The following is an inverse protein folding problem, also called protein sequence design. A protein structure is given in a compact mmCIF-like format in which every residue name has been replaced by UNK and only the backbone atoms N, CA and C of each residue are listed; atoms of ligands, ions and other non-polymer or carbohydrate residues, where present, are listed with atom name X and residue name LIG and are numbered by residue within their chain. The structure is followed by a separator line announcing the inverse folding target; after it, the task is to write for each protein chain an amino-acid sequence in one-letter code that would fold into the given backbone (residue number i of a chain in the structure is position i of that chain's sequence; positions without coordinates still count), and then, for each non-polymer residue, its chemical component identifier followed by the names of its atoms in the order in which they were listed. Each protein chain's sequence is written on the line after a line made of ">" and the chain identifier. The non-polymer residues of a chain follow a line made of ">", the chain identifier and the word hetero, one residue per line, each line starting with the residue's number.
data_IF_255580006824
#
_entry.id   IF_255580006824
#
_cell.length_a   1.000
_cell.length_b   1.000
_cell.length_c   1.000
_cell.angle_alpha   90.00
_cell.angle_beta   90.00
_cell.angle_gamma   90.00
#
_symmetry.space_group_name_H-M   'P 1'
#
loop_
_entity.id
_entity.type
_entity.pdbx_description
1 polymer ?
#
# COMPACT_ATOMS: atom_id res chain seq x y z
N UNK A 1 19.86 8.29 -19.54
CA UNK A 1 19.62 7.11 -19.44
C UNK A 1 17.83 7.23 -18.92
N UNK A 2 16.63 6.56 -19.46
CA UNK A 2 15.39 7.02 -19.26
C UNK A 2 14.52 7.09 -18.33
N UNK A 3 15.21 5.74 -17.35
CA UNK A 3 14.28 5.73 -16.39
C UNK A 3 14.24 6.55 -15.42
N UNK A 4 15.58 7.59 -15.08
CA UNK A 4 16.05 8.48 -13.93
C UNK A 4 14.89 9.50 -13.75
N UNK A 5 14.59 10.57 -14.96
CA UNK A 5 13.72 11.33 -15.04
C UNK A 5 12.55 10.69 -14.80
N UNK A 6 11.91 9.69 -15.57
CA UNK A 6 10.50 9.12 -14.75
C UNK A 6 10.33 8.94 -13.61
N UNK A 7 11.40 8.58 -13.04
CA UNK A 7 11.19 8.28 -11.38
C UNK A 7 11.01 10.06 -11.10
N UNK A 8 12.37 10.21 -11.56
CA UNK A 8 12.04 12.03 -10.67
C UNK A 8 10.96 13.12 -11.14
N UNK A 9 10.14 12.26 -11.88
CA UNK A 9 8.49 13.10 -11.94
C UNK A 9 7.40 12.20 -11.63
N UNK A 10 8.01 11.02 -11.47
CA UNK A 10 7.28 10.84 -10.67
C UNK A 10 6.68 10.93 -8.94
N UNK A 11 8.15 11.33 -8.27
CA UNK A 11 8.35 11.75 -6.97
C UNK A 11 7.97 12.79 -7.08
N UNK A 12 8.12 14.07 -7.80
CA UNK A 12 7.28 15.25 -8.06
C UNK A 12 5.79 15.63 -7.72
N UNK A 13 5.19 14.21 -8.56
CA UNK A 13 3.75 13.91 -8.64
C UNK A 13 3.45 13.62 -6.76
N UNK A 14 4.23 12.58 -6.52
CA UNK A 14 3.29 11.90 -4.75
C UNK A 14 3.68 13.04 -4.19
N UNK A 15 4.71 13.72 -4.11
CA UNK A 15 4.99 14.68 -3.12
C UNK A 15 4.18 15.95 -3.69
N UNK A 16 3.55 16.25 -4.52
CA UNK A 16 2.55 16.50 -4.71
C UNK A 16 0.89 16.71 -4.47
N UNK A 17 0.97 15.48 -3.97
CA UNK A 17 -0.36 14.63 -3.66
C UNK A 17 -0.24 14.73 -2.57
N UNK A 18 0.61 14.50 -1.40
CA UNK A 18 0.70 15.05 -0.36
C UNK A 18 0.75 16.18 0.20
N UNK A 19 1.08 17.20 -0.34
CA UNK A 19 0.99 18.44 0.08
C UNK A 19 -0.72 19.13 -0.34
N UNK A 20 -1.84 18.20 -0.64
CA UNK A 20 -3.12 18.41 -0.73
C UNK A 20 -3.38 17.66 0.31
N UNK A 21 -3.07 16.57 1.06
CA UNK A 21 -3.28 16.11 2.07
C UNK A 21 -2.84 16.94 3.82
N UNK A 22 -1.75 17.68 3.35
CA UNK A 22 -1.40 18.95 4.45
C UNK A 22 -2.73 19.91 4.71
N UNK A 23 -3.33 20.56 3.61
CA UNK A 23 -4.46 21.41 3.47
C UNK A 23 -5.30 20.53 4.38
N UNK A 24 -6.31 19.59 4.73
CA UNK A 24 -6.81 18.80 5.03
C UNK A 24 -6.63 19.03 6.50
N UNK A 25 -5.19 18.43 6.78
CA UNK A 25 -4.54 18.13 8.23
C UNK A 25 -4.73 19.53 8.50
N UNK A 26 -4.22 20.84 8.11
CA UNK A 26 -3.99 22.13 8.07
C UNK A 26 -5.64 22.17 9.14
N UNK A 27 -6.64 22.27 8.09
CA UNK A 27 -8.35 22.57 8.26
C UNK A 27 -8.38 22.51 9.69
N UNK A 28 -8.08 20.62 9.93
CA UNK A 28 -8.78 19.78 10.94
C UNK A 28 -7.80 20.29 12.24
N UNK A 29 -6.23 20.73 11.99
CA UNK A 29 -5.85 20.34 13.07
C UNK A 29 -4.31 21.62 13.61
N UNK A 30 -4.84 23.08 12.69
CA UNK A 30 -4.12 23.68 13.17
C UNK A 30 -4.63 24.66 13.74
N UNK A 31 -4.22 25.42 14.71
CA UNK A 31 -4.87 26.95 15.47
C UNK A 31 -5.20 27.69 14.16
N UNK A 32 -6.79 28.19 14.71
CA UNK A 32 -7.37 29.34 13.89
C UNK A 32 -6.83 30.86 14.62
N UNK A 33 -5.71 30.70 15.21
CA UNK A 33 -5.22 32.09 16.27
C UNK A 33 -4.34 32.34 15.20
N UNK A 34 -4.25 33.92 14.33
CA UNK A 34 -2.60 33.76 13.85
C UNK A 34 -1.37 34.12 14.37
N UNK A 35 -0.15 33.57 13.53
CA UNK A 35 0.69 33.53 14.02
C UNK A 35 1.11 32.17 15.13
N UNK A 36 -0.04 31.44 15.86
CA UNK A 36 0.20 30.07 15.99
C UNK A 36 0.27 29.21 15.33
N UNK A 37 1.19 28.39 14.46
CA UNK A 37 1.04 27.12 13.63
C UNK A 37 0.24 25.72 14.57
N UNK A 38 0.78 24.96 14.06
CA UNK A 38 0.29 23.27 14.76
C UNK A 38 0.99 24.04 16.41
N UNK A 39 -0.15 24.12 17.18
CA UNK A 39 0.52 23.96 19.09
C UNK A 39 2.04 23.00 18.86
N UNK A 40 2.87 23.09 19.44
CA UNK A 40 4.45 22.42 19.22
C UNK A 40 4.64 21.16 19.33
N UNK A 41 2.84 20.83 20.65
CA UNK A 41 2.71 19.37 20.76
C UNK A 41 2.05 17.91 20.28
N UNK A 42 1.25 19.29 18.88
CA UNK A 42 0.65 18.65 17.80
C UNK A 42 1.75 18.40 16.49
N UNK A 43 2.64 19.13 16.34
CA UNK A 43 3.73 18.64 15.48
C UNK A 43 4.22 16.98 15.41
N UNK A 44 3.42 15.93 15.65
CA UNK A 44 3.86 14.62 16.17
C UNK A 44 3.74 14.19 14.85
N UNK A 45 4.05 12.62 14.96
CA UNK A 45 3.32 11.44 13.91
C UNK A 45 2.31 11.34 13.98
N UNK A 46 1.07 11.57 14.79
CA UNK A 46 -0.41 11.09 15.13
C UNK A 46 -1.05 12.38 14.10
N UNK A 47 -0.75 13.42 14.17
CA UNK A 47 -1.27 14.30 13.45
C UNK A 47 -0.91 15.30 11.97
N UNK A 48 0.48 14.62 12.10
CA UNK A 48 0.96 14.96 10.37
C UNK A 48 0.97 13.81 9.62
N UNK A 49 1.10 12.19 9.92
CA UNK A 49 1.17 11.18 8.91
C UNK A 49 0.21 10.28 9.33
N UNK A 50 -0.69 9.94 10.10
CA UNK A 50 -2.07 9.57 9.99
C UNK A 50 -3.02 10.03 9.17
N UNK A 51 -3.35 11.89 9.05
CA UNK A 51 -3.89 12.64 8.14
C UNK A 51 -3.86 11.63 6.43
N UNK A 52 -2.56 11.77 6.27
CA UNK A 52 -2.20 11.56 4.72
C UNK A 52 -2.34 9.57 4.21
N UNK A 53 -2.95 9.05 5.32
CA UNK A 53 -3.52 7.33 5.12
C UNK A 53 -5.02 7.55 4.85
N UNK A 54 -5.88 8.34 5.47
CA UNK A 54 -7.35 9.39 5.21
C UNK A 54 -7.28 9.72 4.06
N UNK A 55 -5.97 10.66 3.54
CA UNK A 55 -6.33 11.39 2.35
C UNK A 55 -5.93 10.23 1.06
N UNK A 56 -5.06 9.21 1.15
CA UNK A 56 -4.67 8.47 -0.04
C UNK A 56 -5.88 7.47 -0.16
N UNK A 57 -6.32 6.98 1.35
CA UNK A 57 -7.35 5.76 1.05
C UNK A 57 -8.44 6.27 0.26
N UNK A 58 -8.94 7.54 0.88
CA UNK A 58 -10.07 8.12 -0.07
C UNK A 58 -10.01 8.53 -1.23
N UNK A 59 -8.62 8.97 -2.00
CA UNK A 59 -7.80 9.23 -3.05
C UNK A 59 -8.16 7.70 -3.86
N UNK A 60 -7.56 6.91 -3.36
CA UNK A 60 -7.33 5.53 -3.71
C UNK A 60 -8.74 4.90 -4.26
N UNK A 61 -10.13 4.68 -3.14
CA UNK A 61 -11.24 4.86 -3.46
C UNK A 61 -12.05 5.32 -4.62
N UNK A 62 -12.03 6.28 -4.69
CA UNK A 62 -12.33 7.43 -5.79
C UNK A 62 -11.69 7.04 -6.74
N UNK A 63 -10.45 6.61 -7.15
CA UNK A 63 -9.46 6.23 -8.26
C UNK A 63 -10.24 4.68 -9.13
N UNK A 64 -10.79 3.37 -8.00
CA UNK A 64 -10.95 2.56 -7.98
C UNK A 64 -12.91 2.54 -8.25
N UNK A 65 -13.36 3.59 -7.89
CA UNK A 65 -14.63 3.76 -8.56
C UNK A 65 -14.65 3.90 -9.62
N UNK A 66 -14.49 4.80 -10.48
CA UNK A 66 -13.71 5.80 -11.35
C UNK A 66 -13.11 4.97 -12.53
N UNK A 67 -12.39 3.62 -11.83
CA UNK A 67 -12.30 2.29 -12.87
C UNK A 67 -10.80 2.69 -13.06
N UNK A 68 -9.90 3.77 -12.81
CA UNK A 68 -8.38 4.26 -13.18
C UNK A 68 -7.72 2.98 -12.82
N UNK A 69 -7.71 2.75 -11.56
CA UNK A 69 -7.05 1.56 -11.01
C UNK A 69 -6.54 0.33 -11.58
N UNK A 70 -8.24 -0.37 -12.29
CA UNK A 70 -8.70 -1.27 -12.50
C UNK A 70 -7.77 -1.29 -14.45
N UNK A 71 -8.49 0.18 -15.12
CA UNK A 71 -7.38 -0.12 -16.14
C UNK A 71 -5.43 0.15 -16.35
N UNK A 72 -5.29 0.61 -15.51
CA UNK A 72 -3.84 0.33 -15.20
C UNK A 72 -3.31 -1.26 -14.74
N UNK A 73 -4.15 -1.59 -13.61
CA UNK A 73 -4.03 -3.01 -13.36
C UNK A 73 -3.83 -4.14 -14.36
N UNK A 74 -5.21 -3.91 -14.90
CA UNK A 74 -5.25 -4.65 -16.10
C UNK A 74 -4.25 -4.75 -17.38
N UNK A 75 -3.55 -3.72 -17.74
CA UNK A 75 -2.75 -3.54 -18.27
C UNK A 75 -1.42 -3.95 -17.87
N UNK A 76 -0.86 -4.23 -16.41
CA UNK A 76 0.13 -4.60 -15.80
C UNK A 76 0.14 -6.29 -15.87
N UNK A 77 -1.35 -6.66 -15.32
CA UNK A 77 -1.57 -8.36 -15.38
C UNK A 77 -1.28 -8.78 -16.32
N UNK A 78 -1.53 -7.98 -17.77
CA UNK A 78 -1.55 -8.69 -19.03
C UNK A 78 -0.51 -8.73 -19.41
N UNK A 79 0.78 -7.89 -19.15
CA UNK A 79 2.14 -8.00 -19.59
C UNK A 79 2.52 -9.25 -18.66
N UNK A 80 2.18 -9.10 -17.28
CA UNK A 80 3.20 -10.52 -16.20
C UNK A 80 2.56 -11.48 -16.75
N UNK A 81 1.10 -11.86 -16.96
CA UNK A 81 0.73 -13.09 -17.66
C UNK A 81 1.29 -13.66 -18.83
N UNK A 82 1.60 -12.77 -19.57
CA UNK A 82 2.16 -12.77 -21.13
C UNK A 82 3.67 -13.56 -20.53
N UNK A 83 4.20 -12.50 -19.81
CA UNK A 83 5.70 -12.60 -19.23
C UNK A 83 6.08 -13.84 -18.69
N UNK A 84 5.22 -14.86 -17.59
CA UNK A 84 5.07 -15.20 -16.89
C UNK A 84 4.62 -16.52 -16.93
N UNK A 85 3.48 -16.75 -17.35
CA UNK A 85 2.87 -17.84 -17.78
C UNK A 85 1.79 -17.98 -16.54
N UNK A 86 1.59 -17.12 -15.61
CA UNK A 86 0.72 -17.42 -14.38
C UNK A 86 -0.41 -16.79 -14.85
N UNK A 87 -1.54 -17.79 -14.18
CA UNK A 87 -3.32 -17.61 -14.48
C UNK A 87 -3.64 -16.41 -14.08
N UNK A 88 -4.74 -15.67 -14.83
CA UNK A 88 -5.25 -14.53 -14.39
C UNK A 88 -5.66 -14.07 -13.50
N UNK A 89 -6.14 -14.91 -12.33
CA UNK A 89 -6.21 -14.32 -11.05
C UNK A 89 -5.50 -14.01 -10.31
N UNK A 90 -4.45 -14.96 -10.20
CA UNK A 90 -2.98 -14.32 -9.23
C UNK A 90 -2.36 -13.30 -9.69
N UNK A 91 -2.23 -13.37 -11.08
CA UNK A 91 -1.58 -12.10 -11.64
C UNK A 91 -2.32 -10.69 -11.42
N UNK A 92 -3.61 -10.49 -11.62
CA UNK A 92 -3.88 -9.71 -11.38
C UNK A 92 -4.29 -8.91 -9.86
N UNK A 93 -4.07 -10.39 -8.93
CA UNK A 93 -4.53 -9.36 -8.01
C UNK A 93 -2.65 -9.16 -7.37
N UNK A 94 -1.67 -9.46 -7.89
CA UNK A 94 -0.79 -9.65 -7.33
C UNK A 94 -0.14 -8.25 -8.44
N UNK A 95 -0.71 -7.82 -9.32
CA UNK A 95 -0.61 -6.69 -9.91
C UNK A 95 -1.11 -5.36 -9.20
N UNK A 96 -2.63 -6.20 -8.63
CA UNK A 96 -2.94 -5.02 -7.88
C UNK A 96 -2.43 -4.39 -6.81
N UNK A 97 -1.80 -5.15 -5.89
CA UNK A 97 -0.96 -4.90 -4.76
C UNK A 97 -0.09 -4.08 -5.31
N UNK A 98 0.18 -3.72 -5.96
CA UNK A 98 1.33 -2.69 -6.30
C UNK A 98 1.21 -1.29 -6.01
N UNK A 99 -0.31 -0.77 -6.46
CA UNK A 99 -1.23 0.45 -5.81
C UNK A 99 -2.50 -0.07 -4.38
N UNK A 100 -2.81 -0.99 -4.35
CA UNK A 100 -3.39 -1.36 -2.96
C UNK A 100 -3.40 -2.28 -2.23
N UNK A 101 -3.61 -2.39 -0.96
CA UNK A 101 -3.13 -3.11 -0.06
C UNK A 101 -3.81 -4.79 -0.23
N UNK A 102 -3.12 -5.63 1.10
CA UNK A 102 -3.79 -6.95 1.04
C UNK A 102 -4.58 -7.36 1.03
N UNK A 103 -5.53 -6.58 2.01
CA UNK A 103 -7.26 -6.68 1.84
C UNK A 103 -7.89 -6.02 0.58
N UNK A 104 -7.22 -5.15 -0.33
CA UNK A 104 -8.04 -5.10 -1.36
C UNK A 104 -7.45 -5.38 -2.55
N UNK A 105 -6.48 -6.14 -2.94
CA UNK A 105 -6.24 -6.81 -4.21
C UNK A 105 -7.11 -7.81 -4.59
N UNK A 106 -7.45 -8.57 -3.04
CA UNK A 106 -7.86 -9.79 -3.68
C UNK A 106 -9.27 -9.70 -3.50
N UNK A 107 -10.03 -8.22 -3.84
CA UNK A 107 -11.55 -7.77 -3.94
C UNK A 107 -12.03 -7.90 -5.76
N UNK A 108 -10.76 -8.11 -6.48
CA UNK A 108 -10.48 -7.75 -7.22
C UNK A 108 -11.15 -8.86 -8.29
N UNK A 109 -10.20 -10.12 -7.44
CA UNK A 109 -10.62 -11.68 -8.26
C UNK A 109 -11.29 -12.19 -7.13
N UNK A 110 -12.55 -11.53 -6.44
CA UNK A 110 -13.21 -12.18 -5.20
C UNK A 110 -14.24 -13.30 -5.85
N UNK A 111 -14.65 -13.37 -7.10
CA UNK A 111 -15.24 -14.56 -7.63
C UNK A 111 -14.23 -15.96 -7.93
N UNK A 112 -13.32 -15.62 -7.87
CA UNK A 112 -12.47 -16.77 -8.14
C UNK A 112 -11.23 -17.32 -7.37
N UNK A 113 -11.91 -16.60 -6.19
CA UNK A 113 -10.67 -16.72 -4.65
C UNK A 113 -10.95 -18.18 -4.30
N UNK A 114 -12.60 -18.40 -4.60
CA UNK A 114 -13.13 -20.12 -4.01
C UNK A 114 -12.92 -21.46 -4.90
N UNK A 115 -12.57 -21.07 -6.16
CA UNK A 115 -12.14 -21.71 -6.84
C UNK A 115 -10.49 -21.92 -7.14
N UNK A 116 -9.71 -21.32 -6.30
CA UNK A 116 -8.21 -20.93 -6.78
C UNK A 116 -7.56 -22.43 -6.19
N UNK A 117 -6.31 -22.74 -7.14
CA UNK A 117 -5.57 -24.07 -6.99
C UNK A 117 -4.91 -23.39 -5.38
N UNK A 118 -4.36 -23.96 -4.59
CA UNK A 118 -3.49 -23.75 -3.59
C UNK A 118 -1.99 -22.86 -4.10
N UNK A 119 -1.67 -23.40 -5.08
CA UNK A 119 -0.50 -22.36 -5.71
C UNK A 119 -1.16 -20.85 -6.03
N UNK A 120 -1.81 -20.81 -6.42
CA UNK A 120 -2.67 -19.87 -7.48
C UNK A 120 -2.75 -18.37 -5.96
N UNK A 121 -3.61 -19.09 -4.66
CA UNK A 121 -3.35 -18.68 -3.23
C UNK A 121 -2.52 -18.25 -2.64
N UNK A 122 -1.63 -19.23 -2.81
CA UNK A 122 -0.53 -18.90 -2.41
C UNK A 122 0.48 -17.26 -2.66
N UNK A 123 0.29 -17.45 -4.14
CA UNK A 123 0.98 -16.08 -4.97
C UNK A 123 -0.04 -14.92 -4.56
N UNK A 124 -1.27 -15.22 -4.02
CA UNK A 124 -2.52 -13.81 -3.41
C UNK A 124 -1.65 -13.14 -2.13
N UNK A 125 -1.14 -14.38 -1.92
CA UNK A 125 -0.85 -14.21 -0.24
C UNK A 125 0.32 -14.00 -0.34
N UNK A 126 1.32 -14.07 -1.10
CA UNK A 126 2.70 -13.69 -1.24
C UNK A 126 2.57 -12.33 -1.97
N UNK A 127 2.10 -12.21 -2.68
CA UNK A 127 1.98 -11.01 -3.43
C UNK A 127 1.56 -9.75 -2.48
N UNK A 128 0.74 -10.05 -1.32
CA UNK A 128 -0.11 -9.25 -0.81
C UNK A 128 0.91 -8.47 0.62
N UNK A 129 1.86 -10.13 0.96
CA UNK A 129 2.98 -9.50 2.03
C UNK A 129 3.99 -9.02 1.29
N UNK A 130 4.59 -9.10 0.10
CA UNK A 130 5.55 -8.24 -0.87
C UNK A 130 5.47 -6.85 -1.07
N UNK A 131 3.95 -6.38 -0.90
CA UNK A 131 3.97 -5.20 -1.66
C UNK A 131 3.49 -3.93 -0.52
N UNK A 132 3.49 -2.92 -0.47
CA UNK A 132 2.82 -2.03 0.18
C UNK A 132 1.80 -1.51 -0.42
N UNK A 133 1.24 -1.13 0.10
CA UNK A 133 -0.77 -0.09 -0.13
C UNK A 133 0.01 1.10 -0.16
N UNK A 134 -0.63 1.73 -1.34
CA UNK A 134 -0.01 3.46 -1.75
C UNK A 134 -0.90 4.22 -0.62
N UNK A 135 -1.69 4.24 0.18
CA UNK A 135 -1.96 4.73 2.12
C UNK A 135 -0.73 5.05 2.59
N UNK A 136 -0.28 3.80 2.93
CA UNK A 136 1.28 3.72 3.77
C UNK A 136 2.58 4.44 2.78
N UNK A 137 2.37 3.74 1.89
CA UNK A 137 3.82 4.55 0.63
C UNK A 137 3.84 5.74 1.06
N UNK A 138 3.08 6.68 0.99
CA UNK A 138 2.86 7.99 1.36
C UNK A 138 3.41 8.24 2.79
N UNK A 139 2.93 7.68 3.66
CA UNK A 139 3.74 7.64 4.93
C UNK A 139 5.08 7.59 4.82
N UNK A 140 5.21 7.12 4.17
CA UNK A 140 6.95 6.65 3.96
C UNK A 140 8.10 7.32 3.23
N UNK A 141 7.14 8.12 2.12
CA UNK A 141 7.57 9.30 1.34
C UNK A 141 8.05 10.43 2.55
N UNK A 142 6.85 10.35 3.09
CA UNK A 142 7.43 11.95 4.48
C UNK A 142 8.28 11.27 5.20
N UNK A 143 8.51 10.32 5.67
CA UNK A 143 9.34 10.22 6.48
C UNK A 143 10.71 9.65 6.07
N UNK A 144 10.84 9.40 5.22
CA UNK A 144 12.08 8.98 4.33
C UNK A 144 12.72 10.33 3.19
N UNK A 145 12.03 11.31 3.60
CA UNK A 145 12.31 12.68 2.90
C UNK A 145 13.67 13.12 2.41
N UNK A 146 14.57 13.13 3.67
CA UNK A 146 16.07 12.92 3.25
C UNK A 146 16.89 12.39 2.58
N UNK A 147 16.06 11.02 2.16
CA UNK A 147 16.60 10.06 0.96
C UNK A 147 16.20 11.05 -0.64
N UNK A 148 17.24 10.89 -1.52
CA UNK A 148 16.93 12.07 -2.64
C UNK A 148 15.78 11.00 -3.74
N UNK A 149 14.50 11.21 -4.37
CA UNK A 149 14.29 10.88 -5.01
C UNK A 149 13.46 9.37 -4.38
N UNK A 150 13.26 9.59 -3.23
CA UNK A 150 12.51 8.31 -2.15
C UNK A 150 11.37 7.86 -2.95
N UNK A 151 10.18 8.68 -3.37
CA UNK A 151 8.62 8.00 -3.79
C UNK A 151 9.04 7.11 -5.15
N UNK A 152 10.23 7.97 -5.72
CA UNK A 152 10.71 6.80 -6.90
C UNK A 152 11.53 5.85 -6.38
N UNK A 153 12.28 5.55 -5.34
CA UNK A 153 12.67 4.55 -4.96
C UNK A 153 11.70 3.06 -4.38
N UNK A 154 11.02 3.96 -3.92
CA UNK A 154 9.63 2.71 -2.67
C UNK A 154 8.30 2.70 -4.31
N UNK A 155 8.08 3.53 -5.04
CA UNK A 155 7.36 3.04 -6.36
C UNK A 155 8.29 1.97 -7.11
N UNK A 156 9.07 2.22 -7.87
CA UNK A 156 9.80 0.78 -8.17
C UNK A 156 9.91 -0.06 -7.60
N UNK A 157 10.49 -0.14 -6.24
CA UNK A 157 10.03 -1.26 -5.25
C UNK A 157 9.00 -1.72 -5.29
N UNK A 158 7.64 -1.35 -5.08
CA UNK A 158 6.49 -1.62 -5.27
C UNK A 158 6.43 -2.49 -6.82
N UNK A 159 6.72 -1.70 -7.97
CA UNK A 159 6.08 -2.36 -9.13
C UNK A 159 7.25 -3.89 -9.43
N UNK A 160 8.50 -3.38 -8.40
CA UNK A 160 9.65 -4.86 -8.94
C UNK A 160 9.16 -5.81 -7.25
N UNK A 161 8.08 -5.67 -6.89
CA UNK A 161 7.70 -6.75 -5.67
C UNK A 161 6.72 -7.55 -6.51
N UNK A 162 5.76 -7.04 -7.73
CA UNK A 162 5.04 -7.63 -8.17
C UNK A 162 5.88 -8.91 -9.55
N UNK A 163 6.23 -9.24 -10.05
CA UNK A 163 6.87 -10.36 -10.37
C UNK A 163 7.72 -11.05 -9.91
N UNK A 164 8.30 -10.31 -8.07
CA UNK A 164 9.34 -10.96 -8.03
C UNK A 164 8.49 -11.87 -6.38
N UNK A 165 7.53 -11.88 -6.03
CA UNK A 165 6.20 -11.99 -5.41
C UNK A 165 5.67 -13.22 -6.05
N UNK A 166 5.55 -13.41 -7.51
CA UNK A 166 5.33 -13.86 -8.18
C UNK A 166 6.23 -15.77 -8.43
N UNK A 167 7.41 -15.33 -8.76
CA UNK A 167 8.69 -16.04 -9.14
C UNK A 167 8.76 -16.76 -7.38
N UNK A 168 8.95 -16.51 -6.41
CA UNK A 168 8.99 -16.98 -5.20
C UNK A 168 7.72 -17.65 -4.71
N UNK A 169 6.97 -17.21 -5.13
CA UNK A 169 5.71 -17.79 -4.67
C UNK A 169 5.39 -19.36 -5.14
N UNK A 170 5.89 -19.07 -6.67
CA UNK A 170 5.97 -20.12 -7.67
C UNK A 170 7.03 -21.48 -7.99
N UNK A 171 8.38 -20.66 -6.81
CA UNK A 171 9.48 -21.88 -6.75
C UNK A 171 9.07 -22.58 -5.31
N UNK A 172 8.59 -21.85 -4.09
CA UNK A 172 8.03 -22.42 -2.50
C UNK A 172 7.01 -23.21 -2.98
N UNK A 173 5.90 -23.36 -3.94
CA UNK A 173 4.95 -23.81 -3.90
C UNK A 173 4.12 -23.40 -5.61
N UNK A 174 4.87 -24.14 -6.40
CA UNK A 174 4.90 -24.87 -7.56
C UNK A 174 3.13 -24.85 -8.11
N UNK A 175 2.71 -24.74 -9.45
CA UNK A 175 1.63 -25.12 -9.80
C UNK A 175 1.26 -26.33 -10.40
N UNK A 176 0.57 -27.02 -10.05
CA UNK A 176 0.10 -28.52 -10.27
C UNK A 176 -0.98 -28.88 -10.93
N UNK A 177 -2.08 -28.13 -10.36
CA UNK A 177 -3.47 -27.62 -10.88
C UNK A 177 -3.61 -27.48 -12.38
N UNK A 178 -4.96 -27.53 -12.46
CA UNK A 178 -5.60 -26.60 -14.06
C UNK A 178 -6.23 -25.52 -13.54
N UNK A 179 -5.49 -24.34 -13.69
CA UNK A 179 -6.26 -23.14 -13.30
C UNK A 179 -8.20 -22.75 -14.17
N UNK A 180 -9.07 -22.77 -13.51
CA UNK A 180 -10.11 -21.85 -15.03
C UNK A 180 -9.64 -20.50 -14.85
N UNK A 181 -8.82 -20.02 -14.07
CA UNK A 181 -8.43 -18.74 -14.86
C UNK A 181 -7.41 -18.46 -15.55
N UNK A 182 -6.38 -19.35 -16.33
CA UNK A 182 -6.13 -19.38 -17.45
C UNK A 182 -6.60 -18.90 -18.82
N UNK A 183 -5.44 -17.92 -19.81
CA UNK A 183 -5.73 -17.31 -20.67
C UNK A 183 -6.80 -16.18 -20.82
N UNK A 184 -7.82 -16.10 -20.29
CA UNK A 184 -8.35 -14.79 -20.52
C UNK A 184 -9.14 -14.07 -18.91
N UNK A 185 -9.33 -13.10 -19.00
CA UNK A 185 -9.84 -12.70 -17.44
C UNK A 185 -10.94 -11.44 -17.48
N UNK A 186 -11.88 -11.89 -17.98
CA UNK A 186 -13.19 -10.87 -17.63
C UNK A 186 -13.64 -10.54 -16.62
N UNK A 187 -12.63 -10.16 -16.02
CA UNK A 187 -13.23 -9.55 -14.22
C UNK A 187 -14.37 -8.41 -14.38
N UNK A 188 -15.40 -8.55 -14.25
CA UNK A 188 -16.54 -7.14 -14.05
C UNK A 188 -16.67 -7.60 -12.30
N UNK A 189 -15.70 -6.18 -11.95
CA UNK A 189 -15.67 -5.89 -11.09
C UNK A 189 -17.27 -5.38 -10.02
N UNK A 190 -17.75 -5.34 -9.38
CA UNK A 190 -18.76 -4.81 -8.57
C UNK A 190 -18.25 -3.61 -8.33
N UNK A 191 -19.35 -2.60 -8.85
CA UNK A 191 -19.41 -1.15 -8.06
C UNK A 191 -19.71 -1.19 -6.39
N UNK A 192 -18.97 -1.33 -5.51
CA UNK A 192 -19.73 -1.08 -4.09
C UNK A 192 -20.42 0.16 -3.83
N UNK A 193 -20.02 1.23 -5.08
CA UNK A 193 -20.57 2.75 -4.22
C UNK A 193 -21.27 3.58 -5.62
N UNK A 194 -22.34 4.66 -4.93
CA UNK A 194 -23.37 5.29 -6.12
C UNK A 194 -22.66 5.55 -6.86
N UNK A 195 -21.57 7.31 -6.10
CA UNK A 195 -20.98 8.14 -7.05
C UNK A 195 -19.63 8.08 -6.50
N UNK A 196 -18.56 8.90 -6.72
CA UNK A 196 -16.98 9.31 -7.01
C UNK A 196 -17.46 9.84 -4.97
N UNK A 197 -18.01 10.39 -4.78
CA UNK A 197 -18.34 11.58 -3.14
C UNK A 197 -18.44 10.28 -2.13
N UNK A 198 -19.52 9.07 -2.53
CA UNK A 198 -19.80 8.06 -1.59
C UNK A 198 -18.65 6.93 -1.53
N UNK A 199 -17.69 6.66 -2.66
CA UNK A 199 -16.78 6.27 -2.80
C UNK A 199 -15.13 6.78 -1.72
N UNK A 200 -15.53 8.08 -1.69
CA UNK A 200 -14.86 9.12 -1.40
C UNK A 200 -14.76 8.90 0.21
N UNK A 201 -16.17 9.19 0.92
CA UNK A 201 -16.78 8.99 2.27
C UNK A 201 -16.12 7.53 2.89
N UNK A 202 -16.48 6.36 2.13
CA UNK A 202 -16.01 5.08 2.64
C UNK A 202 -14.86 4.79 2.54
N UNK A 203 -14.06 5.47 1.53
CA UNK A 203 -12.34 5.12 1.54
C UNK A 203 -12.28 5.97 2.74
N UNK A 204 -12.43 7.52 2.65
CA UNK A 204 -12.33 7.95 3.92
C UNK A 204 -12.07 7.22 5.79
N UNK A 205 -13.05 6.66 5.54
CA UNK A 205 -14.12 6.02 7.00
C UNK A 205 -12.97 4.60 6.83
N UNK A 206 -12.37 4.17 5.70
CA UNK A 206 -11.65 2.93 6.06
C UNK A 206 -10.29 3.07 6.20
N UNK A 207 -10.17 4.39 5.05
CA UNK A 207 -8.58 5.08 5.89
C UNK A 207 -8.63 5.30 7.54
N UNK A 208 -9.63 5.94 8.03
CA UNK A 208 -9.27 6.26 9.02
C UNK A 208 -9.35 5.08 10.11
N UNK A 209 -10.13 3.87 10.15
CA UNK A 209 -9.97 2.55 10.70
C UNK A 209 -8.00 1.81 10.12
N UNK A 210 -8.05 1.96 9.40
CA UNK A 210 -6.17 1.69 9.08
C UNK A 210 -5.73 3.04 9.81
N UNK A 211 -5.84 4.19 9.84
CA UNK A 211 -4.43 4.94 10.64
C UNK A 211 -4.99 4.98 12.11
N UNK A 212 -5.91 4.41 12.45
CA UNK A 212 -5.80 4.26 14.26
C UNK A 212 -5.53 2.99 14.44
N UNK A 213 -5.49 1.80 13.41
CA UNK A 213 -4.65 0.36 13.91
C UNK A 213 -3.25 0.52 13.83
N UNK A 214 -2.60 1.34 12.97
CA UNK A 214 -1.95 2.12 12.57
C UNK A 214 -0.80 2.75 13.88
N UNK A 215 -1.35 3.28 14.16
CA UNK A 215 -1.14 4.64 15.43
C UNK A 215 -1.22 3.55 16.80
N UNK A 216 -2.29 2.48 16.80
CA UNK A 216 -2.22 1.59 17.86
C UNK A 216 -1.02 0.40 18.20
N UNK A 217 -0.77 -0.04 17.15
CA UNK A 217 0.54 -0.88 16.41
C UNK A 217 1.55 -0.18 16.71
N UNK A 218 2.10 0.78 16.97
CA UNK A 218 3.01 1.71 16.77
C UNK A 218 3.24 1.99 18.31
N UNK A 219 2.18 2.51 19.36
CA UNK A 219 2.16 2.47 20.26
C UNK A 219 2.66 0.96 21.09
N UNK A 220 1.70 0.31 20.68
CA UNK A 220 1.88 -1.24 21.18
C UNK A 220 3.36 -1.98 21.16
N UNK A 221 4.16 -2.21 19.63
CA UNK A 221 5.24 -2.54 19.59
C UNK A 221 6.53 -1.39 19.95
N UNK A 222 6.39 -0.40 20.03
CA UNK A 222 7.21 0.97 20.48
C UNK A 222 7.40 0.69 21.47
N UNK A 223 6.60 0.42 22.82
CA UNK A 223 6.53 0.35 24.57
C UNK A 223 6.94 -1.27 24.79
N UNK A 224 6.33 -2.27 23.62
CA UNK A 224 6.80 -3.56 24.15
C UNK A 224 8.66 -3.62 23.77
N UNK A 225 9.24 -2.99 22.42
CA UNK A 225 10.69 -3.04 21.89
C UNK A 225 11.19 -2.16 23.41
N UNK A 226 10.88 -0.83 23.80
CA UNK A 226 11.53 0.17 25.22
C UNK A 226 11.67 -1.20 26.43
N UNK A 227 10.35 -2.06 26.81
CA UNK A 227 10.56 -2.92 28.08
C UNK A 227 11.51 -3.89 27.60
N UNK A 228 11.74 -4.60 26.56
CA UNK A 228 12.88 -5.91 26.19
C UNK A 228 14.13 -4.99 26.44
N UNK A 229 14.17 -4.16 25.38
CA UNK A 229 15.53 -3.10 25.91
C UNK A 229 15.84 -3.37 27.13
N UNK A 230 14.80 -2.79 28.16
CA UNK A 230 15.04 -2.60 29.31
C UNK A 230 15.93 -3.63 29.89
N UNK A 231 14.88 -4.55 29.50
CA UNK A 231 15.21 -6.17 30.64
C UNK A 231 16.64 -6.62 29.76
N UNK A 232 17.00 -6.63 28.65
CA UNK A 232 18.68 -6.91 27.77
C UNK A 232 19.50 -5.86 28.55
N UNK A 233 19.25 -4.51 28.97
CA UNK A 233 20.23 -3.82 29.77
C UNK A 233 21.05 -4.01 30.31
N UNK A 234 20.44 -5.34 31.20
CA UNK A 234 20.94 -6.51 32.25
C UNK A 234 22.12 -6.82 32.09
N UNK A 235 22.16 -7.22 30.54
CA UNK A 235 23.09 -8.35 29.63
C UNK A 235 24.20 -7.14 29.02
N UNK A 236 23.84 -5.62 29.16
CA UNK A 236 24.19 -4.89 28.12
C UNK A 236 24.32 -5.26 26.99
N UNK A 237 23.18 -5.53 26.45
CA UNK A 237 22.47 -5.62 25.31
C UNK A 237 21.44 -4.88 24.75
N UNK A 238 20.88 -4.90 23.48
CA UNK A 238 19.99 -4.40 23.24
C UNK A 238 19.13 -5.18 22.06
N UNK A 239 17.70 -4.99 21.87
CA UNK A 239 17.26 -5.93 20.95
C UNK A 239 17.70 -5.69 19.39
N UNK A 240 17.97 -4.31 19.15
CA UNK A 240 18.46 -3.55 17.77
C UNK A 240 19.96 -4.60 17.79
N UNK A 241 20.83 -4.53 18.84
CA UNK A 241 21.91 -5.38 18.94
C UNK A 241 21.45 -6.82 17.82
N UNK A 242 20.66 -7.69 18.93
CA UNK A 242 20.59 -9.10 18.97
C UNK A 242 19.83 -8.94 17.75
N UNK A 243 18.76 -8.21 16.80
CA UNK A 243 18.80 -8.04 15.09
C UNK A 243 19.80 -7.53 14.41
N UNK A 244 20.52 -6.71 14.78
CA UNK A 244 21.24 -6.53 13.43
C UNK A 244 22.66 -7.06 13.27
#
# INVERSE_FOLDING_TARGET
>A
PIGKPIFGYMDKIIRKLISFSDAGSDFLFKSFIPDVGFHVGLINFAFKALPTIIFFSGLMAVMYHLGIIQFIVKWIAKIMQKTMGTSGSETLSVSANIFVGQTEAPLMIRPFINNMTKSELSAVMTGGFATAAGGVLALYVMWLGDIPGIAGHLLAASVMSAPAALLISKIIFPEVEESETMGDLKVEIEKKDVNSLDALGRGATEGLKLAANVAAMLVAFVSVVAMFNYLLGFCNTSLQEIMG
#
